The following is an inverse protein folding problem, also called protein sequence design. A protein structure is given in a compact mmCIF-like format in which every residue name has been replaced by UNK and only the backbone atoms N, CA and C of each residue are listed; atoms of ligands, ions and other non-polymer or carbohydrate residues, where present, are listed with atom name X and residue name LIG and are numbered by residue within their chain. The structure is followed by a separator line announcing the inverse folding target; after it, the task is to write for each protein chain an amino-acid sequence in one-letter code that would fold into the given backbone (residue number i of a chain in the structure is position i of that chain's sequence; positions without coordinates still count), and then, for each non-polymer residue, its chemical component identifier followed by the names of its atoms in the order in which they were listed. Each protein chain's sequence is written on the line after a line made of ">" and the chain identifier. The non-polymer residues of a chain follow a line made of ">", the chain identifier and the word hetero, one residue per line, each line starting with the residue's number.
data_IF_683051425577
#
_entry.id   IF_683051425577
#
_cell.length_a   1.000
_cell.length_b   1.000
_cell.length_c   1.000
_cell.angle_alpha   90.00
_cell.angle_beta   90.00
_cell.angle_gamma   90.00
#
_symmetry.space_group_name_H-M   'P 1'
#
loop_
_entity.id
_entity.type
_entity.pdbx_description
1 polymer ?
#
# COMPACT_ATOMS: atom_id res chain seq x y z
N UNK A 1 -20.30 5.98 -30.81
CA UNK A 1 -19.22 5.97 -29.94
C UNK A 1 -18.44 4.89 -29.36
N UNK A 2 -17.28 4.56 -29.73
CA UNK A 2 -16.77 3.47 -29.49
C UNK A 2 -15.13 3.91 -29.07
N UNK A 3 -14.94 2.26 -28.43
CA UNK A 3 -13.16 2.49 -27.93
C UNK A 3 -12.35 3.85 -28.25
N UNK A 4 -12.07 3.87 -29.48
CA UNK A 4 -11.22 4.57 -30.36
C UNK A 4 -11.43 5.72 -30.01
N UNK A 5 -12.64 6.30 -30.17
CA UNK A 5 -13.35 7.48 -29.92
C UNK A 5 -12.88 8.50 -28.78
N UNK A 6 -13.17 7.05 -27.66
CA UNK A 6 -12.62 7.85 -25.70
C UNK A 6 -11.77 7.93 -25.83
N UNK A 7 -10.92 6.98 -26.66
CA UNK A 7 -9.44 6.82 -26.26
C UNK A 7 -8.41 8.25 -27.33
N UNK A 8 -9.05 8.59 -28.26
CA UNK A 8 -8.33 9.58 -28.98
C UNK A 8 -7.08 10.20 -28.44
N UNK A 9 -6.75 10.77 -27.34
CA UNK A 9 -6.19 11.65 -27.24
C UNK A 9 -4.91 10.85 -26.21
N UNK A 10 -5.61 9.92 -25.75
CA UNK A 10 -4.58 9.08 -24.80
C UNK A 10 -3.79 7.83 -25.91
N UNK A 11 -2.57 7.31 -25.14
CA UNK A 11 -1.41 6.59 -25.93
C UNK A 11 -0.74 5.59 -25.36
N UNK A 12 -1.05 4.24 -25.37
CA UNK A 12 -0.98 3.06 -25.40
C UNK A 12 0.28 2.91 -24.31
N UNK A 13 0.63 2.60 -23.44
CA UNK A 13 1.81 2.11 -22.57
C UNK A 13 2.52 0.69 -23.10
N UNK A 14 1.33 -0.10 -23.35
CA UNK A 14 1.81 -1.34 -24.27
C UNK A 14 0.76 -1.83 -25.30
N UNK A 15 1.44 -1.88 -26.46
CA UNK A 15 0.54 -2.56 -27.65
C UNK A 15 0.94 -3.94 -28.09
N UNK A 16 0.06 -4.57 -28.36
CA UNK A 16 0.33 -5.81 -28.36
C UNK A 16 -0.88 -6.43 -29.77
N UNK A 17 -0.69 -7.42 -30.40
CA UNK A 17 -1.42 -8.02 -31.13
C UNK A 17 -2.84 -8.65 -30.83
N UNK A 18 -2.75 -8.76 -29.75
CA UNK A 18 -4.63 -9.38 -28.92
C UNK A 18 -4.62 -7.87 -27.99
N UNK A 19 -4.19 -6.78 -27.51
CA UNK A 19 -4.58 -6.00 -26.82
C UNK A 19 -3.78 -5.06 -26.37
N UNK A 20 -4.09 -3.90 -26.09
CA UNK A 20 -3.76 -2.50 -25.92
C UNK A 20 -3.84 -1.79 -24.44
N UNK A 21 -2.83 -1.78 -23.66
CA UNK A 21 -2.67 -1.63 -22.38
C UNK A 21 -2.68 0.13 -22.27
N UNK A 22 -3.28 0.70 -21.62
CA UNK A 22 -3.39 2.25 -21.04
C UNK A 22 -3.04 2.68 -19.46
N UNK A 23 -2.64 3.70 -19.02
CA UNK A 23 -2.71 4.02 -17.90
C UNK A 23 -3.35 5.44 -17.81
N UNK A 24 -4.28 6.08 -17.32
CA UNK A 24 -5.04 6.85 -16.98
C UNK A 24 -5.49 7.49 -16.15
N UNK A 25 -4.59 8.78 -15.89
CA UNK A 25 -4.97 9.59 -14.21
C UNK A 25 -4.70 8.42 -13.18
N UNK A 26 -3.52 7.27 -13.51
CA UNK A 26 -3.32 6.44 -12.27
C UNK A 26 -4.00 5.33 -12.38
N UNK A 27 -4.89 4.83 -13.21
CA UNK A 27 -5.85 3.70 -13.24
C UNK A 27 -4.96 3.22 -14.65
N UNK A 28 -4.97 1.67 -14.47
CA UNK A 28 -4.50 0.92 -15.66
C UNK A 28 -6.20 0.19 -16.02
N UNK A 29 -6.08 0.36 -17.32
CA UNK A 29 -7.02 0.10 -18.46
C UNK A 29 -6.79 -1.13 -19.68
N UNK A 30 -7.23 -2.13 -20.12
CA UNK A 30 -6.51 -2.74 -20.96
C UNK A 30 -8.06 -3.15 -22.30
N UNK A 31 -8.03 -2.28 -23.38
CA UNK A 31 -9.08 -2.99 -24.57
C UNK A 31 -8.04 -4.19 -25.38
N UNK A 32 -9.14 -5.12 -25.41
CA UNK A 32 -8.80 -6.25 -25.87
C UNK A 32 -9.90 -6.92 -26.82
N UNK A 33 -9.82 -8.02 -27.49
CA UNK A 33 -10.36 -8.32 -28.44
C UNK A 33 -11.40 -9.70 -28.10
N UNK A 34 -12.24 -10.31 -27.60
CA UNK A 34 -12.43 -11.73 -27.00
C UNK A 34 -13.36 -12.32 -27.92
N UNK A 35 -13.79 -11.82 -29.06
CA UNK A 35 -14.02 -12.11 -30.12
C UNK A 35 -14.19 -11.53 -31.55
N UNK A 36 -14.14 -12.09 -32.61
CA UNK A 36 -13.69 -11.62 -33.91
C UNK A 36 -14.78 -10.38 -33.76
N UNK A 37 -14.17 -9.20 -34.14
CA UNK A 37 -15.01 -8.29 -34.93
C UNK A 37 -15.38 -7.43 -33.46
N UNK A 38 -15.02 -8.04 -32.62
CA UNK A 38 -15.54 -7.23 -31.13
C UNK A 38 -14.91 -6.89 -30.54
N UNK A 39 -14.84 -5.52 -29.31
CA UNK A 39 -13.83 -5.03 -28.41
C UNK A 39 -14.58 -5.37 -27.00
N UNK A 40 -13.32 -5.03 -26.12
CA UNK A 40 -14.17 -4.84 -24.39
C UNK A 40 -12.96 -3.97 -24.06
N UNK A 41 -13.27 -3.43 -22.76
CA UNK A 41 -12.04 -2.68 -22.10
C UNK A 41 -12.44 -3.30 -20.52
N UNK A 42 -11.42 -3.69 -20.04
CA UNK A 42 -11.01 -3.95 -18.94
C UNK A 42 -10.51 -2.70 -18.10
N UNK A 43 -10.93 -2.42 -17.17
CA UNK A 43 -10.46 -2.10 -16.04
C UNK A 43 -9.81 -2.32 -14.60
N UNK A 44 -8.46 -2.37 -14.48
CA UNK A 44 -7.18 -3.07 -14.02
C UNK A 44 -8.05 -2.75 -12.17
N UNK A 45 -8.23 -2.16 -11.80
CA UNK A 45 -8.23 -1.96 -10.40
C UNK A 45 -9.15 -3.15 -9.86
N UNK A 46 -10.43 -3.15 -10.54
CA UNK A 46 -12.11 -4.37 -9.98
C UNK A 46 -12.03 -5.25 -10.97
N UNK A 47 -10.76 -5.02 -12.42
CA UNK A 47 -11.20 -6.36 -13.22
C UNK A 47 -12.84 -6.11 -13.62
N UNK A 48 -13.22 -4.85 -14.00
CA UNK A 48 -14.60 -5.03 -14.29
C UNK A 48 -14.26 -4.47 -16.24
N UNK A 49 -15.68 -5.13 -16.39
CA UNK A 49 -15.89 -4.69 -18.21
C UNK A 49 -16.16 -3.77 -18.48
N UNK A 50 -15.85 -2.23 -18.68
CA UNK A 50 -16.77 -0.75 -19.28
C UNK A 50 -17.11 -0.75 -20.73
N UNK A 51 -18.35 -0.80 -21.14
CA UNK A 51 -18.26 0.14 -22.22
C UNK A 51 -17.95 1.06 -22.21
N UNK A 52 -17.88 1.95 -23.98
CA UNK A 52 -17.22 3.08 -24.09
C UNK A 52 -17.89 4.33 -23.02
N UNK A 53 -18.69 3.85 -23.16
CA UNK A 53 -19.86 5.03 -22.16
C UNK A 53 -19.19 5.10 -21.14
N UNK A 54 -19.47 4.33 -20.27
CA UNK A 54 -18.64 3.95 -18.89
C UNK A 54 -17.43 4.36 -18.82
N UNK A 55 -16.71 4.00 -20.09
CA UNK A 55 -15.14 4.25 -20.18
C UNK A 55 -15.03 5.56 -20.27
N UNK A 56 -15.64 6.49 -21.20
CA UNK A 56 -15.71 8.22 -20.94
C UNK A 56 -16.30 8.65 -19.74
N UNK A 57 -17.54 8.27 -18.95
CA UNK A 57 -17.51 8.75 -17.81
C UNK A 57 -16.54 8.80 -16.71
N UNK A 58 -15.59 7.96 -16.56
CA UNK A 58 -14.39 7.21 -15.61
C UNK A 58 -13.71 8.52 -16.12
N UNK A 59 -13.66 8.64 -17.13
CA UNK A 59 -12.55 9.44 -18.00
C UNK A 59 -12.90 10.63 -17.26
N UNK A 60 -14.27 10.76 -17.25
CA UNK A 60 -15.09 12.33 -16.98
C UNK A 60 -14.67 13.52 -18.32
N UNK A 61 -14.58 12.50 -19.48
CA UNK A 61 -14.71 13.20 -20.95
C UNK A 61 -15.79 13.41 -21.05
N UNK A 62 -16.26 15.12 -21.95
CA UNK A 62 -17.54 15.80 -22.47
C UNK A 62 -17.64 14.92 -23.77
N UNK A 63 -18.62 13.77 -23.78
CA UNK A 63 -19.10 13.38 -24.87
C UNK A 63 -19.91 13.95 -25.72
N UNK A 64 -20.25 15.47 -25.54
CA UNK A 64 -20.59 16.53 -26.75
C UNK A 64 -19.75 17.18 -27.73
N UNK A 65 -18.62 16.91 -27.26
CA UNK A 65 -17.25 17.36 -27.61
C UNK A 65 -16.48 16.14 -28.79
N UNK A 66 -16.89 15.18 -28.76
CA UNK A 66 -16.22 13.73 -29.30
C UNK A 66 -16.25 14.12 -30.64
N UNK A 67 -15.26 13.69 -31.68
CA UNK A 67 -15.67 13.57 -32.69
C UNK A 67 -15.40 11.58 -33.32
N UNK A 68 -16.29 11.16 -33.58
CA UNK A 68 -17.11 9.82 -33.79
C UNK A 68 -15.09 9.63 -34.55
N UNK A 69 -15.04 8.10 -34.55
CA UNK A 69 -13.37 7.58 -34.86
C UNK A 69 -13.39 6.66 -35.79
N UNK A 70 -13.05 5.92 -36.55
CA UNK A 70 -13.24 4.51 -36.71
C UNK A 70 -12.90 3.49 -35.75
N UNK A 71 -13.23 2.21 -35.96
CA UNK A 71 -13.24 1.42 -34.17
C UNK A 71 -11.24 1.10 -34.27
N UNK A 72 -10.50 0.41 -33.57
CA UNK A 72 -9.59 0.12 -32.88
C UNK A 72 -9.90 -1.49 -33.83
N UNK A 73 -8.71 -1.69 -34.37
CA UNK A 73 -8.13 -3.13 -34.78
C UNK A 73 -7.12 -3.83 -33.79
N UNK A 74 -7.63 -5.08 -33.54
CA UNK A 74 -7.18 -6.01 -33.32
C UNK A 74 -6.80 -7.32 -33.88
N UNK A 75 -5.91 -8.03 -34.23
CA UNK A 75 -5.64 -9.27 -34.87
C UNK A 75 -5.79 -10.61 -34.59
N UNK A 76 -5.91 -10.37 -33.00
CA UNK A 76 -6.09 -11.72 -32.58
C UNK A 76 -6.86 -11.65 -31.09
N UNK A 77 -7.67 -12.73 -31.34
CA UNK A 77 -9.20 -12.72 -30.43
C UNK A 77 -8.12 -13.12 -29.14
N UNK A 78 -8.69 -12.95 -27.70
CA UNK A 78 -8.13 -13.40 -26.46
C UNK A 78 -9.05 -13.52 -25.39
N UNK A 79 -9.31 -14.73 -24.90
CA UNK A 79 -10.95 -14.04 -24.20
C UNK A 79 -10.21 -13.88 -22.87
N UNK A 80 -11.28 -13.36 -21.67
CA UNK A 80 -10.77 -12.68 -20.92
C UNK A 80 -10.02 -13.30 -19.63
N UNK A 81 -10.39 -14.45 -19.65
CA UNK A 81 -9.39 -15.56 -18.96
C UNK A 81 -7.90 -15.35 -19.26
N UNK A 82 -7.90 -15.44 -20.73
CA UNK A 82 -6.49 -15.66 -21.15
C UNK A 82 -5.91 -14.39 -20.89
N UNK A 83 -6.54 -13.40 -21.28
CA UNK A 83 -5.67 -11.98 -20.57
C UNK A 83 -5.28 -11.63 -19.22
N UNK A 84 -6.22 -11.95 -18.25
CA UNK A 84 -6.12 -12.31 -17.10
C UNK A 84 -4.79 -13.24 -16.68
N UNK A 85 -4.55 -14.34 -16.93
CA UNK A 85 -3.36 -14.84 -16.95
C UNK A 85 -2.15 -14.25 -17.11
N UNK A 86 -2.19 -14.18 -18.58
CA UNK A 86 -1.24 -13.23 -19.19
C UNK A 86 -1.09 -11.62 -18.45
N UNK A 87 -1.40 -11.17 -17.86
CA UNK A 87 -1.43 -9.72 -16.97
C UNK A 87 -0.85 -10.43 -15.76
N UNK A 88 -1.27 -11.18 -14.84
CA UNK A 88 -0.72 -11.78 -13.51
C UNK A 88 0.74 -12.65 -13.91
N UNK A 89 0.98 -12.84 -15.14
CA UNK A 89 1.90 -13.47 -15.49
C UNK A 89 2.91 -14.68 -14.24
N UNK A 90 2.32 -15.59 -13.64
CA UNK A 90 2.40 -16.10 -12.96
C UNK A 90 2.47 -17.81 -13.13
N UNK A 91 3.32 -18.78 -12.45
CA UNK A 91 3.50 -20.13 -12.88
C UNK A 91 2.12 -20.76 -11.65
N UNK A 92 1.67 -21.69 -12.37
CA UNK A 92 0.69 -22.69 -11.53
C UNK A 92 1.83 -23.44 -10.42
N UNK A 93 1.27 -22.75 -9.32
CA UNK A 93 1.87 -23.58 -7.88
C UNK A 93 0.85 -23.77 -7.04
N UNK A 94 1.58 -24.86 -5.97
CA UNK A 94 1.08 -25.34 -4.83
C UNK A 94 1.28 -24.25 -3.76
N UNK A 95 2.08 -23.57 -4.11
CA UNK A 95 3.02 -22.64 -3.29
C UNK A 95 2.36 -21.76 -3.23
N UNK A 96 2.15 -20.78 -1.58
CA UNK A 96 1.04 -19.34 -1.56
C UNK A 96 2.45 -18.43 -2.61
N UNK A 97 3.24 -18.08 -2.00
CA UNK A 97 4.47 -17.36 -3.24
C UNK A 97 4.25 -18.01 -5.07
N UNK A 98 4.41 -17.01 -5.96
CA UNK A 98 4.25 -16.80 -6.98
C UNK A 98 6.00 -16.27 -7.27
N UNK A 99 5.80 -17.29 -8.73
CA UNK A 99 7.45 -16.90 -9.87
C UNK A 99 6.69 -16.25 -11.02
N UNK A 100 7.41 -15.08 -11.57
CA UNK A 100 6.68 -14.78 -12.67
C UNK A 100 7.30 -15.13 -13.87
N UNK A 101 6.92 -15.81 -14.80
CA UNK A 101 7.50 -16.56 -16.32
C UNK A 101 8.96 -16.24 -16.62
N UNK A 102 8.44 -14.92 -17.42
CA UNK A 102 9.94 -14.09 -18.22
C UNK A 102 10.98 -13.70 -16.91
N UNK A 103 10.24 -12.49 -16.10
CA UNK A 103 11.36 -12.16 -15.41
C UNK A 103 11.79 -12.59 -14.26
N UNK A 104 11.55 -13.68 -13.97
CA UNK A 104 12.05 -14.54 -12.44
C UNK A 104 11.50 -13.50 -11.18
N UNK A 105 10.95 -12.47 -11.10
CA UNK A 105 10.23 -11.82 -10.03
C UNK A 105 9.16 -12.99 -9.36
N UNK A 106 9.40 -12.63 -8.10
CA UNK A 106 8.47 -13.40 -6.97
C UNK A 106 7.54 -12.82 -6.57
N UNK A 107 6.05 -12.84 -6.23
CA UNK A 107 5.19 -12.37 -5.42
C UNK A 107 3.98 -12.94 -4.77
N UNK A 108 3.04 -12.64 -4.39
CA UNK A 108 2.31 -12.55 -3.25
C UNK A 108 0.61 -12.75 -4.22
N UNK A 109 -0.25 -13.50 -4.12
CA UNK A 109 -1.48 -12.94 -5.12
C UNK A 109 -2.31 -12.68 -3.93
N UNK A 110 -2.48 -11.30 -4.25
CA UNK A 110 -3.48 -10.50 -3.39
C UNK A 110 -4.78 -10.33 -3.30
N UNK A 111 -5.31 -10.37 -2.32
CA UNK A 111 -7.38 -10.30 -2.27
C UNK A 111 -7.87 -9.08 -1.94
N UNK A 112 -8.78 -8.56 -2.70
CA UNK A 112 -9.93 -8.07 -2.04
C UNK A 112 -10.08 -8.06 -0.56
N UNK A 113 -9.75 -6.92 0.38
CA UNK A 113 -10.85 -6.82 1.36
C UNK A 113 -12.03 -6.49 1.30
N UNK A 114 -13.23 -6.34 0.20
CA UNK A 114 -14.19 -6.35 0.15
C UNK A 114 -14.87 -7.69 -0.60
N UNK A 115 -14.07 -8.54 -1.32
CA UNK A 115 -14.49 -9.67 -2.14
C UNK A 115 -12.99 -10.44 -1.89
N UNK A 116 -13.08 -11.27 -0.59
CA UNK A 116 -11.79 -12.11 -0.41
C UNK A 116 -11.52 -13.62 -0.87
N UNK A 117 -12.61 -13.78 -1.95
CA UNK A 117 -12.61 -15.01 -2.57
C UNK A 117 -11.67 -14.67 -4.23
N UNK A 118 -11.71 -13.08 -4.44
CA UNK A 118 -11.31 -12.66 -5.38
C UNK A 118 -9.83 -12.45 -5.85
N UNK A 119 -8.68 -12.97 -6.62
CA UNK A 119 -7.61 -12.14 -6.75
C UNK A 119 -7.69 -11.16 -7.37
N UNK A 120 -6.80 -9.88 -6.94
CA UNK A 120 -6.98 -8.38 -7.39
C UNK A 120 -5.81 -7.89 -7.99
N UNK A 121 -5.19 -8.31 -7.43
CA UNK A 121 -3.62 -7.82 -7.38
C UNK A 121 -2.02 -8.97 -7.31
N UNK A 122 -1.28 -8.86 -7.62
CA UNK A 122 0.03 -9.26 -7.01
C UNK A 122 1.13 -8.15 -6.59
N UNK A 123 1.44 -8.60 -5.39
CA UNK A 123 2.31 -7.66 -4.90
C UNK A 123 4.16 -8.96 -5.14
N UNK A 124 4.72 -7.98 -5.97
CA UNK A 124 5.93 -8.82 -6.42
C UNK A 124 7.00 -8.23 -5.91
N UNK A 125 8.33 -8.85 -5.97
CA UNK A 125 9.56 -8.45 -5.57
C UNK A 125 10.77 -9.41 -6.22
N UNK A 126 11.58 -8.32 -6.67
CA UNK A 126 12.93 -9.32 -7.12
C UNK A 126 13.86 -9.92 -5.88
N UNK A 127 14.00 -11.42 -6.02
CA UNK A 127 14.73 -11.93 -5.00
C UNK A 127 15.61 -11.64 -4.69
N UNK A 128 16.85 -10.90 -5.30
CA UNK A 128 18.22 -10.07 -5.16
C UNK A 128 18.17 -8.95 -4.41
N UNK A 129 17.51 -8.00 -5.23
CA UNK A 129 17.53 -6.49 -5.13
C UNK A 129 16.25 -6.20 -4.18
N UNK A 130 15.53 -7.06 -3.61
CA UNK A 130 14.26 -7.05 -2.97
C UNK A 130 13.58 -5.55 -3.16
N UNK A 131 14.01 -5.27 -4.64
CA UNK A 131 13.14 -3.95 -5.10
C UNK A 131 11.46 -4.40 -5.30
N UNK A 132 10.65 -4.12 -4.91
CA UNK A 132 8.48 -4.21 -4.61
C UNK A 132 8.10 -3.52 -5.39
N UNK A 133 6.96 -4.04 -5.91
CA UNK A 133 5.35 -3.13 -6.16
C UNK A 133 5.08 -4.06 -6.48
N UNK A 134 3.37 -3.12 -6.19
CA UNK A 134 2.09 -3.58 -7.01
C UNK A 134 2.15 -4.37 -8.56
N UNK A 135 1.65 -4.63 -8.68
CA UNK A 135 1.38 -4.84 -10.49
C UNK A 135 -0.01 -4.23 -11.09
N UNK A 136 -0.91 -4.01 -10.13
CA UNK A 136 -2.46 -3.31 -10.89
C UNK A 136 -2.57 -2.03 -9.74
N UNK A 137 -3.29 -1.04 -9.48
CA UNK A 137 -3.37 -0.06 -8.81
C UNK A 137 -4.30 -0.07 -7.85
N UNK A 138 -4.75 -1.34 -7.71
CA UNK A 138 -5.65 -2.26 -6.42
C UNK A 138 -4.63 -1.93 -4.85
N UNK A 139 -4.87 -0.83 -4.28
CA UNK A 139 -4.15 -0.84 -2.99
C UNK A 139 -5.15 -0.95 -2.41
N UNK A 140 -6.13 -1.73 -2.01
CA UNK A 140 -7.09 -2.33 -1.16
C UNK A 140 -6.84 -3.89 -1.21
N UNK A 141 -5.49 -4.81 -1.50
CA UNK A 141 -5.65 -5.54 -1.31
C UNK A 141 -4.57 -6.41 -0.07
N UNK A 142 -4.74 -7.20 0.17
CA UNK A 142 -4.34 -7.98 0.98
C UNK A 142 -3.65 -9.56 0.63
N UNK A 143 -2.32 -10.22 1.13
CA UNK A 143 -1.99 -11.11 1.42
C UNK A 143 -2.12 -12.08 2.61
N UNK A 144 -2.21 -12.84 3.11
CA UNK A 144 -2.36 -13.38 4.28
C UNK A 144 -1.67 -14.92 4.42
N UNK A 145 -0.44 -15.11 5.70
CA UNK A 145 -0.39 -16.52 5.68
C UNK A 145 -0.95 -17.07 7.00
N UNK A 146 -1.93 -18.35 7.46
CA UNK A 146 -2.46 -19.19 7.92
C UNK A 146 -3.64 -17.79 8.79
N UNK A 147 -4.26 -17.49 8.36
CA UNK A 147 -5.23 -16.44 8.41
C UNK A 147 -6.18 -17.40 9.20
N UNK A 148 -6.06 -18.53 9.66
CA UNK A 148 -7.22 -18.71 10.72
C UNK A 148 -6.81 -18.99 12.31
N UNK A 149 -5.06 -19.32 12.47
CA UNK A 149 -4.45 -19.43 13.88
C UNK A 149 -4.81 -18.08 14.36
N UNK A 150 -5.11 -18.26 15.85
CA UNK A 150 -5.13 -17.82 16.99
C UNK A 150 -4.55 -17.93 17.89
N UNK A 151 -4.09 -16.95 18.53
CA UNK A 151 -2.75 -16.96 19.32
C UNK A 151 -1.95 -15.77 20.32
N UNK A 152 -1.09 -15.49 20.52
CA UNK A 152 -0.28 -14.58 20.92
C UNK A 152 0.88 -13.54 20.06
N UNK A 153 0.87 -13.95 18.87
CA UNK A 153 1.35 -13.50 18.13
C UNK A 153 0.74 -12.95 16.76
N UNK A 154 0.55 -11.95 15.92
CA UNK A 154 0.14 -11.63 14.52
C UNK A 154 1.68 -10.75 14.09
N UNK A 155 2.02 -11.14 12.71
CA UNK A 155 2.41 -9.90 11.96
C UNK A 155 2.20 -9.67 10.82
N UNK A 156 2.27 -8.20 10.51
CA UNK A 156 1.75 -7.21 9.87
C UNK A 156 3.04 -6.66 9.09
N UNK A 157 2.83 -6.66 7.87
CA UNK A 157 3.73 -6.11 7.07
C UNK A 157 3.81 -5.34 5.64
N UNK A 158 4.32 -4.57 4.86
CA UNK A 158 4.45 -3.99 3.76
C UNK A 158 5.50 -4.62 2.34
N UNK A 159 6.32 -5.27 2.97
CA UNK A 159 7.11 -5.95 2.12
C UNK A 159 6.71 -7.03 1.52
N UNK A 160 6.90 -7.54 0.54
CA UNK A 160 6.67 -8.77 -0.27
C UNK A 160 7.50 -9.41 0.24
N UNK A 161 9.32 -9.16 0.28
CA UNK A 161 10.30 -10.04 0.46
C UNK A 161 10.06 -10.13 1.43
N UNK A 162 10.12 -9.55 2.57
CA UNK A 162 9.75 -9.53 3.98
C UNK A 162 8.54 -10.90 4.51
N UNK A 163 7.81 -10.83 3.89
CA UNK A 163 6.62 -11.36 4.12
C UNK A 163 6.68 -13.02 3.67
N UNK A 164 7.79 -13.39 2.68
CA UNK A 164 8.45 -14.49 1.84
C UNK A 164 9.61 -14.45 3.09
N UNK A 165 10.10 -13.96 4.01
CA UNK A 165 11.10 -14.49 5.15
C UNK A 165 9.90 -14.78 6.69
N UNK A 166 9.23 -14.53 6.42
CA UNK A 166 8.00 -14.60 7.40
C UNK A 166 7.23 -16.21 6.68
N UNK A 167 7.44 -16.33 5.10
CA UNK A 167 6.73 -18.00 5.13
C UNK A 167 7.97 -18.91 5.37
N UNK A 168 9.01 -18.39 4.72
CA UNK A 168 10.52 -19.75 4.80
C UNK A 168 10.67 -19.69 6.35
N UNK A 169 11.07 -18.93 7.10
CA UNK A 169 11.63 -18.95 8.15
C UNK A 169 10.88 -18.56 9.47
N UNK A 170 9.99 -17.88 9.86
CA UNK A 170 8.63 -17.59 10.85
C UNK A 170 8.22 -18.62 11.38
N UNK A 171 7.58 -17.50 12.64
CA UNK A 171 7.08 -18.56 13.98
C UNK A 171 6.10 -19.08 13.01
N UNK A 172 5.85 -20.70 12.71
CA UNK A 172 5.03 -21.34 11.86
C UNK A 172 3.53 -21.31 12.64
N UNK A 173 3.44 -20.93 13.82
CA UNK A 173 1.90 -20.88 14.04
C UNK A 173 1.19 -19.58 14.16
N UNK A 174 1.74 -18.32 13.85
CA UNK A 174 1.36 -17.24 13.84
C UNK A 174 0.98 -16.23 12.55
N UNK A 175 -0.16 -16.08 12.35
CA UNK A 175 -0.58 -15.76 11.58
C UNK A 175 -0.30 -14.31 10.78
N UNK A 176 0.04 -14.10 9.66
CA UNK A 176 1.11 -13.04 9.12
C UNK A 176 -0.21 -12.44 7.94
N UNK A 177 0.23 -10.93 7.76
CA UNK A 177 -0.63 -10.82 6.69
C UNK A 177 0.58 -9.05 5.84
N UNK A 178 0.43 -9.37 4.73
CA UNK A 178 1.42 -8.86 3.54
C UNK A 178 0.18 -7.81 3.13
N UNK A 179 -0.13 -6.18 3.66
CA UNK A 179 -0.71 -5.06 3.19
C UNK A 179 -0.22 -4.31 2.28
N UNK A 180 -1.09 -4.11 1.11
CA UNK A 180 -0.73 -3.57 -0.45
C UNK A 180 -0.42 -2.16 0.11
N UNK A 181 -1.36 -1.64 1.37
CA UNK A 181 -0.72 -0.11 1.38
C UNK A 181 -1.12 0.36 2.90
N UNK A 182 -0.95 1.67 2.97
CA UNK A 182 -1.22 2.73 4.39
C UNK A 182 -2.94 3.30 4.11
N UNK A 183 -3.38 2.56 3.57
CA UNK A 183 -5.20 2.89 3.24
C UNK A 183 -5.69 2.69 4.37
N UNK A 184 -6.26 3.26 5.09
CA UNK A 184 -7.28 3.47 6.56
C UNK A 184 -7.85 2.12 6.32
N UNK A 185 -8.53 1.67 5.13
CA UNK A 185 -9.64 0.32 5.21
C UNK A 185 -8.55 -0.58 5.23
N UNK A 186 -7.43 -0.72 4.77
CA UNK A 186 -6.52 -1.94 5.08
C UNK A 186 -5.99 -1.65 6.71
N UNK A 187 -5.68 -0.84 6.96
CA UNK A 187 -5.64 -0.57 8.77
C UNK A 187 -7.15 -1.09 9.82
N UNK A 188 -8.56 -0.84 8.88
CA UNK A 188 -9.61 -1.58 9.60
C UNK A 188 -9.75 -3.22 9.50
N UNK A 189 -9.14 -3.16 8.51
CA UNK A 189 -8.95 -4.65 8.08
C UNK A 189 -7.98 -5.16 8.87
N UNK A 190 -6.97 -4.76 9.24
CA UNK A 190 -6.07 -5.57 9.81
C UNK A 190 -6.35 -5.25 11.43
N UNK A 191 -6.82 -4.13 12.27
CA UNK A 191 -7.13 -4.61 13.56
C UNK A 191 -8.68 -5.81 13.63
N UNK A 192 -9.14 -5.60 12.91
CA UNK A 192 -10.15 -6.60 12.76
C UNK A 192 -9.52 -8.08 12.92
N UNK A 193 -8.27 -8.52 12.14
CA UNK A 193 -7.62 -9.54 11.80
C UNK A 193 -6.86 -9.99 13.68
N UNK A 194 -6.18 -8.59 14.02
CA UNK A 194 -5.59 -8.63 15.14
C UNK A 194 -6.75 -8.68 16.25
N UNK A 195 -7.73 -8.42 16.21
CA UNK A 195 -8.94 -8.84 17.23
C UNK A 195 -9.60 -10.12 17.28
N UNK A 196 -9.25 -10.86 15.96
CA UNK A 196 -9.89 -12.60 15.83
C UNK A 196 -8.58 -13.56 16.38
N UNK A 197 -7.23 -13.06 16.16
CA UNK A 197 -5.91 -13.70 16.58
C UNK A 197 -6.03 -13.80 17.75
N UNK A 198 -6.50 -12.65 18.64
CA UNK A 198 -5.97 -12.67 20.00
C UNK A 198 -7.71 -12.92 20.82
N UNK A 199 -8.51 -13.35 20.09
CA UNK A 199 -9.73 -13.89 20.70
C UNK A 199 -9.49 -15.02 21.89
N UNK A 200 -10.32 -14.28 23.04
CA UNK A 200 -8.97 -15.62 24.04
C UNK A 200 -7.63 -15.10 24.95
N UNK A 201 -7.05 -14.64 24.14
CA UNK A 201 -5.62 -14.08 24.59
C UNK A 201 -5.66 -12.82 25.67
N UNK A 202 -4.76 -13.41 26.77
CA UNK A 202 -4.53 -12.27 27.84
C UNK A 202 -3.79 -10.69 27.22
N UNK A 203 -4.20 -9.71 27.68
CA UNK A 203 -3.66 -8.77 26.95
C UNK A 203 -1.54 -8.14 27.15
N UNK A 204 -1.45 -8.74 27.98
CA UNK A 204 0.00 -9.21 28.77
C UNK A 204 0.90 -9.90 28.26
N UNK A 205 0.04 -10.94 27.27
CA UNK A 205 0.47 -12.21 26.01
C UNK A 205 0.76 -11.71 24.89
N UNK A 206 -0.22 -10.64 24.48
CA UNK A 206 -0.45 -10.21 23.26
C UNK A 206 1.06 -9.35 22.33
N UNK A 207 1.54 -9.78 21.04
CA UNK A 207 2.18 -9.51 20.63
C UNK A 207 2.12 -9.28 19.06
N UNK A 208 2.11 -7.44 18.76
CA UNK A 208 1.45 -7.30 17.55
C UNK A 208 2.79 -7.05 17.12
N UNK A 209 3.85 -8.35 15.92
CA UNK A 209 4.80 -7.87 15.16
C UNK A 209 4.71 -6.72 13.77
N UNK A 210 4.77 -5.66 13.73
CA UNK A 210 5.39 -4.83 12.62
C UNK A 210 6.19 -4.73 12.06
N UNK A 211 6.54 -4.91 11.32
CA UNK A 211 7.85 -5.16 10.11
C UNK A 211 7.66 -4.04 9.22
N UNK A 212 8.90 -3.02 9.35
CA UNK A 212 8.76 -1.86 9.28
C UNK A 212 9.44 -1.54 8.06
N UNK A 213 10.51 -2.04 7.69
CA UNK A 213 11.56 -2.21 6.68
C UNK A 213 11.82 -1.03 6.11
N UNK A 214 11.42 -1.03 4.66
CA UNK A 214 11.70 0.28 4.14
C UNK A 214 10.40 1.16 4.04
N UNK A 215 9.29 0.13 4.52
CA UNK A 215 8.21 1.26 4.42
C UNK A 215 7.87 1.56 6.09
N UNK A 216 8.31 2.90 6.07
CA UNK A 216 8.27 3.34 7.88
C UNK A 216 6.89 4.11 7.97
N UNK A 217 6.10 4.87 6.56
CA UNK A 217 5.43 5.40 6.76
C UNK A 217 4.18 4.47 6.72
N UNK A 218 4.10 3.28 6.39
CA UNK A 218 3.17 2.76 6.32
C UNK A 218 2.96 1.81 7.64
N UNK A 219 3.88 1.55 8.00
CA UNK A 219 4.19 1.19 9.75
C UNK A 219 3.63 2.12 10.72
N UNK A 220 4.22 3.64 10.28
CA UNK A 220 3.34 4.84 10.87
C UNK A 220 2.07 4.98 11.04
N UNK A 221 1.87 5.03 9.86
CA UNK A 221 0.42 5.11 9.75
C UNK A 221 -0.70 4.16 10.17
N UNK A 222 -0.32 2.57 10.34
CA UNK A 222 -0.49 1.69 11.19
C UNK A 222 -0.82 2.21 12.17
N UNK A 223 0.61 2.78 13.10
CA UNK A 223 0.32 2.73 14.77
C UNK A 223 -0.63 3.76 14.43
N UNK A 224 -0.33 4.80 14.18
CA UNK A 224 -1.31 5.94 14.29
C UNK A 224 -2.77 5.89 14.26
N UNK A 225 -3.03 4.53 13.78
CA UNK A 225 -4.51 4.14 13.37
C UNK A 225 -5.51 3.63 14.75
N UNK A 226 -4.30 2.24 14.95
CA UNK A 226 -4.08 1.52 16.25
C UNK A 226 -4.17 2.46 17.22
N UNK A 227 -3.28 3.25 17.27
CA UNK A 227 -3.63 3.83 19.09
C UNK A 227 -4.71 4.66 18.99
N UNK A 228 -5.33 5.80 17.88
CA UNK A 228 -6.13 6.12 17.82
C UNK A 228 -7.67 5.57 18.24
N UNK A 229 -7.77 3.87 18.07
CA UNK A 229 -8.54 2.90 18.55
C UNK A 229 -8.66 2.00 19.72
N UNK A 230 -7.17 2.10 20.97
CA UNK A 230 -7.03 1.27 21.91
C UNK A 230 -6.94 2.72 22.75
N UNK A 231 -6.42 3.84 22.55
CA UNK A 231 -6.08 4.86 23.55
C UNK A 231 -6.30 6.22 22.49
N UNK A 232 -6.62 7.70 23.91
CA UNK A 232 -7.35 8.76 22.98
C UNK A 232 -6.03 9.53 23.71
N UNK A 233 -5.04 10.02 24.40
CA UNK A 233 -4.39 10.22 24.78
C UNK A 233 -3.19 11.15 24.19
N UNK A 234 -2.97 10.62 23.48
CA UNK A 234 -1.73 10.22 22.65
C UNK A 234 -2.03 10.49 20.80
N UNK A 235 -3.72 10.40 20.71
CA UNK A 235 -3.86 10.70 19.06
C UNK A 235 -3.30 11.60 18.11
N UNK A 236 -2.74 10.74 16.91
CA UNK A 236 -2.05 11.76 15.80
C UNK A 236 -2.95 11.16 14.74
N UNK A 237 -2.88 11.63 13.59
CA UNK A 237 -3.95 11.29 12.18
C UNK A 237 -2.38 11.54 11.34
N UNK A 238 -1.93 10.92 10.88
CA UNK A 238 -0.50 11.33 9.58
C UNK A 238 -1.22 11.77 8.42
N UNK A 239 -0.83 12.04 7.64
CA UNK A 239 -1.33 12.77 5.70
C UNK A 239 0.20 13.04 5.31
N UNK A 240 0.27 12.23 4.04
CA UNK A 240 1.46 12.63 3.17
C UNK A 240 0.63 13.48 2.32
N UNK A 241 1.33 14.81 2.39
CA UNK A 241 1.30 16.06 1.08
C UNK A 241 2.48 16.61 0.94
N UNK A 242 2.56 16.83 -0.51
CA UNK A 242 3.89 17.59 -1.02
C UNK A 242 5.13 17.25 -0.83
N UNK A 243 5.30 15.96 -0.44
CA UNK A 243 7.02 16.07 -0.24
C UNK A 243 6.75 16.00 1.18
N UNK A 244 5.76 16.06 2.37
CA UNK A 244 5.95 16.23 3.95
C UNK A 244 4.70 15.00 4.35
N UNK A 245 5.18 14.88 5.38
CA UNK A 245 4.25 14.48 6.64
C UNK A 245 3.83 14.84 7.44
N UNK A 246 2.24 15.37 7.63
CA UNK A 246 1.80 16.10 8.17
C UNK A 246 0.95 15.63 9.37
N UNK A 247 0.81 15.55 10.67
CA UNK A 247 0.52 15.42 11.62
C UNK A 247 -0.47 15.96 12.69
N UNK A 248 -1.64 15.59 12.74
CA UNK A 248 -2.80 16.42 13.23
C UNK A 248 -2.51 15.37 14.56
N UNK A 249 -2.61 16.98 15.76
CA UNK A 249 -2.31 15.73 17.10
C UNK A 249 -3.48 16.53 17.68
N UNK A 250 -4.96 16.25 17.86
CA UNK A 250 -5.55 17.01 18.18
C UNK A 250 -5.91 17.11 19.84
N UNK A 251 -5.85 15.83 20.49
CA UNK A 251 -5.51 16.07 21.57
C UNK A 251 -4.46 16.33 22.84
N UNK A 252 -3.21 16.91 21.68
CA UNK A 252 -2.13 17.50 22.32
C UNK A 252 -2.12 18.62 22.97
N UNK A 253 -1.89 18.55 24.10
CA UNK A 253 -1.57 20.39 25.42
C UNK A 253 -0.22 20.85 24.18
N UNK A 254 -0.20 22.06 23.97
CA UNK A 254 0.86 22.97 23.20
C UNK A 254 2.08 22.86 23.86
N UNK A 255 2.33 21.99 25.58
CA UNK A 255 3.55 22.34 26.01
C UNK A 255 4.35 20.88 26.03
N UNK A 256 3.46 20.04 26.04
CA UNK A 256 3.31 18.65 25.62
C UNK A 256 3.94 18.48 24.17
N UNK A 257 3.05 19.16 23.08
CA UNK A 257 3.77 18.94 21.91
C UNK A 257 4.85 19.87 21.63
N UNK A 258 5.09 20.98 22.04
CA UNK A 258 6.60 21.67 21.82
C UNK A 258 7.79 20.68 22.43
N UNK A 259 7.62 20.32 23.54
CA UNK A 259 8.30 19.35 23.89
C UNK A 259 8.93 18.12 23.42
N UNK A 260 7.82 17.57 22.82
CA UNK A 260 8.01 16.31 21.65
C UNK A 260 8.76 16.61 20.56
N UNK A 261 8.53 17.70 19.69
CA UNK A 261 9.25 18.14 18.52
C UNK A 261 10.71 18.75 19.29
N UNK A 262 10.91 19.24 20.17
CA UNK A 262 12.18 19.60 20.77
C UNK A 262 13.16 18.14 20.36
N UNK A 263 12.44 16.73 21.08
CA UNK A 263 12.79 15.42 21.69
C UNK A 263 13.02 14.76 20.28
N UNK A 264 12.44 15.12 19.44
CA UNK A 264 12.53 14.96 17.61
C UNK A 264 13.51 15.36 17.23
N UNK A 265 13.66 16.39 16.98
CA UNK A 265 14.55 17.30 16.41
C UNK A 265 16.01 17.02 17.22
N UNK A 266 16.26 16.94 18.61
CA UNK A 266 17.34 16.02 19.18
C UNK A 266 17.81 15.00 18.52
N UNK A 267 16.60 13.83 18.54
CA UNK A 267 17.20 12.48 18.02
C UNK A 267 17.31 12.39 16.81
N UNK A 268 16.99 13.07 15.69
CA UNK A 268 17.40 13.62 14.33
C UNK A 268 18.71 13.97 14.16
N UNK A 269 18.95 15.02 15.10
CA UNK A 269 20.78 15.04 14.94
C UNK A 269 21.23 14.05 15.16
N UNK A 270 21.40 13.58 16.37
CA UNK A 270 21.94 12.48 16.63
C UNK A 270 22.30 11.29 15.84
N UNK A 271 20.92 10.98 15.27
CA UNK A 271 21.07 10.41 14.07
C UNK A 271 21.97 10.32 13.23
N UNK A 272 22.09 11.79 12.95
CA UNK A 272 22.23 12.42 11.20
C UNK A 272 24.17 12.00 11.80
N UNK A 273 24.28 12.84 12.99
CA UNK A 273 25.73 12.74 13.23
C UNK A 273 26.02 10.92 13.70
N UNK A 274 25.36 10.57 14.17
CA UNK A 274 25.68 8.98 14.12
C UNK A 274 26.81 8.08 12.40
N UNK A 275 25.11 8.73 11.77
CA UNK A 275 25.50 8.05 10.02
C UNK A 275 26.49 8.70 9.24
N UNK A 276 27.03 10.19 9.67
CA UNK A 276 27.57 11.18 8.71
C UNK A 276 28.47 12.13 10.18
N UNK A 277 29.70 11.21 10.87
CA UNK A 277 30.67 11.80 11.40
C UNK A 277 31.42 13.06 11.45
N UNK A 278 31.57 12.71 10.01
CA UNK A 278 32.62 14.04 9.29
C UNK A 278 31.67 15.30 8.79
N UNK A 279 30.34 15.03 8.67
CA UNK A 279 29.68 16.45 7.75
C UNK A 279 29.37 17.20 9.19
N UNK A 280 29.79 18.51 9.13
CA UNK A 280 28.72 19.32 9.88
C UNK A 280 27.78 19.16 9.46
N UNK A 281 26.70 19.01 10.34
CA UNK A 281 25.28 18.63 10.33
C UNK A 281 24.70 20.06 10.88
N UNK A 282 24.12 20.62 9.72
CA UNK A 282 23.59 22.02 9.86
C UNK A 282 22.46 22.15 11.01
N UNK A 283 22.77 22.99 11.83
CA UNK A 283 21.45 23.09 13.17
C UNK A 283 19.82 22.79 12.21
N UNK A 284 19.64 22.34 11.72
CA UNK A 284 18.29 21.65 10.78
C UNK A 284 16.98 21.47 11.88
N UNK A 285 16.41 21.90 11.85
CA UNK A 285 15.04 21.63 12.75
C UNK A 285 14.11 20.59 11.70
N UNK A 286 14.06 19.66 11.23
CA UNK A 286 13.11 19.07 10.81
C UNK A 286 11.78 18.94 10.50
N UNK A 287 11.53 18.89 12.47
CA UNK A 287 10.11 18.77 12.98
C UNK A 287 10.14 19.81 13.30
N UNK A 288 8.44 20.68 12.59
CA UNK A 288 7.97 21.66 13.50
C UNK A 288 6.70 21.98 13.58
N UNK A 289 6.54 22.50 14.66
CA UNK A 289 4.73 22.62 15.23
C UNK A 289 4.08 23.80 14.33
N UNK A 290 2.83 23.36 14.01
CA UNK A 290 1.76 24.79 13.58
C UNK A 290 0.73 24.69 13.90
N UNK A 291 0.41 25.72 14.79
CA UNK A 291 -1.38 25.55 14.71
C UNK A 291 -2.28 26.44 14.06
N UNK A 292 -3.42 26.20 13.30
CA UNK A 292 -4.32 26.45 12.45
C UNK A 292 -5.85 26.27 13.00
N UNK A 293 -6.61 27.12 12.68
CA UNK A 293 -7.83 27.02 12.82
C UNK A 293 -8.38 26.39 13.88
N UNK A 294 -7.94 26.28 14.90
CA UNK A 294 -7.74 25.59 16.19
C UNK A 294 -7.29 24.00 16.33
N UNK A 295 -6.57 23.69 14.89
CA UNK A 295 -6.38 22.65 15.26
C UNK A 295 -4.05 22.52 15.10
N UNK A 296 -3.56 21.42 16.16
CA UNK A 296 -2.06 21.52 16.45
C UNK A 296 -1.80 20.41 15.24
N UNK A 297 -0.71 20.72 14.72
CA UNK A 297 -0.18 19.81 13.53
C UNK A 297 1.90 19.67 14.10
N UNK A 298 2.26 18.79 14.04
CA UNK A 298 3.23 18.24 13.83
C UNK A 298 4.01 18.13 12.00
N UNK A 299 4.87 18.81 11.38
CA UNK A 299 4.78 18.24 10.49
C UNK A 299 6.73 18.19 10.04
N UNK A 300 7.11 17.47 9.17
CA UNK A 300 7.99 17.44 8.47
C UNK A 300 8.29 16.62 7.16
N UNK A 301 9.88 17.02 6.73
CA UNK A 301 9.87 16.32 5.17
C UNK A 301 9.87 15.12 4.91
N UNK A 302 8.96 13.91 3.94
CA UNK A 302 9.16 12.97 3.80
C UNK A 302 9.80 12.73 3.70
N UNK A 303 10.87 12.24 4.69
CA UNK A 303 12.27 11.33 3.91
C UNK A 303 12.31 10.00 5.52
N UNK A 304 12.36 8.94 5.30
CA UNK A 304 12.61 7.85 5.79
C UNK A 304 13.18 8.28 7.20
N UNK A 305 14.02 8.36 7.26
CA UNK A 305 15.13 9.08 8.73
C UNK A 305 13.81 9.64 9.84
N UNK A 306 13.17 10.66 9.11
CA UNK A 306 12.63 11.67 9.97
C UNK A 306 11.33 10.50 10.28
N UNK A 307 11.16 9.66 9.44
CA UNK A 307 9.80 8.79 9.77
C UNK A 307 10.09 7.95 10.76
N UNK A 308 11.66 7.35 10.69
CA UNK A 308 11.77 6.00 11.81
C UNK A 308 12.16 7.26 13.25
N UNK A 309 12.55 8.52 13.34
CA UNK A 309 12.92 8.99 14.37
C UNK A 309 11.42 9.22 15.28
N UNK A 310 10.52 9.48 14.30
CA UNK A 310 9.14 10.29 14.83
C UNK A 310 8.43 8.52 15.12
N UNK A 311 8.39 7.73 14.57
CA UNK A 311 7.61 6.02 14.60
C UNK A 311 8.19 5.39 15.81
N UNK A 312 9.35 5.81 16.41
CA UNK A 312 10.11 5.10 17.08
C UNK A 312 9.66 5.78 18.52
N UNK A 313 9.55 7.37 18.24
CA UNK A 313 9.59 8.65 19.89
C UNK A 313 7.80 8.46 20.11
N UNK A 314 7.29 7.93 18.92
CA UNK A 314 5.87 7.96 18.86
C UNK A 314 5.48 6.90 20.12
N UNK A 315 5.76 5.45 19.67
CA UNK A 315 5.58 4.59 20.49
C UNK A 315 6.11 4.53 21.75
N UNK A 316 7.29 5.03 21.71
CA UNK A 316 7.83 5.32 22.98
C UNK A 316 6.70 6.22 24.21
N UNK A 317 6.41 7.07 23.39
CA UNK A 317 5.57 8.06 24.01
C UNK A 317 4.34 7.27 24.33
N UNK A 318 3.73 6.48 23.75
CA UNK A 318 2.24 5.68 23.77
C UNK A 318 2.21 4.91 24.68
N UNK A 319 3.48 3.80 25.05
CA UNK A 319 3.91 2.77 25.49
C UNK A 319 2.85 2.05 26.04
N UNK A 320 2.44 1.23 24.16
CA UNK A 320 1.93 0.17 23.92
C UNK A 320 2.79 -0.86 24.27
N UNK A 321 2.17 -1.69 25.09
CA UNK A 321 3.33 -3.30 25.58
C UNK A 321 3.72 -4.04 24.01
N UNK A 322 2.09 -4.60 23.52
CA UNK A 322 1.86 -5.44 22.81
C UNK A 322 2.65 -4.67 21.41
N UNK A 323 2.42 -3.87 21.19
CA UNK A 323 3.14 -3.20 19.68
C UNK A 323 4.71 -3.14 19.83
N UNK A 324 5.08 -4.08 19.09
CA UNK A 324 6.82 -4.22 18.26
C UNK A 324 7.20 -3.71 17.00
N UNK A 325 7.75 -2.63 17.02
CA UNK A 325 8.71 -3.07 15.39
C UNK A 325 9.97 -3.56 15.33
N UNK A 326 9.80 -4.50 14.56
CA UNK A 326 10.43 -5.41 13.90
C UNK A 326 11.59 -5.04 12.34
N UNK A 327 12.74 -5.09 12.54
CA UNK A 327 13.58 -4.59 11.04
C UNK A 327 13.56 -5.17 10.09
#
# INVERSE_FOLDING_TARGET
>A
MNYQTVLQNYHPTEQGDFMLRYEIGGRGYVVYSPEKDALSCIELHGFSELTPWQLAFVLSLDMQQMKEQDELSLFVCCKREKLLSYLFDVEESETVLKTKHVSGWQGYLMMDIHKPDRVRNVFQFHPETKEARLVFDNRLCVASLREKEKGKLIHLCWSPSVFAAIDKGGERTAPAYLLASDAALLHGYAMKQIAECFAGTPVEERVIGIHVGDNVYEALSFVCYYVRNVQDEYLVIPERKDGMVILETPKWNPIRQANFVASLNKMAVDQAKKRYPEMEVPNERPFTCLSFARKSFVYFPDLKVYQEVFLKMYLGLVRLQEVHLLG
#
